data_IF_943549788741
#
_entry.id   IF_943549788741
#
_cell.length_a   1.000
_cell.length_b   1.000
_cell.length_c   1.000
_cell.angle_alpha   90.00
_cell.angle_beta   90.00
_cell.angle_gamma   90.00
#
_symmetry.space_group_name_H-M   'P 1'
#
loop_
_entity.id
_entity.type
_entity.pdbx_description
1 polymer ?
#
# COMPACT_ATOMS: atom_id res chain seq x y z
N UNK A 1 -19.66 -14.82 1.15
CA UNK A 1 -21.11 -14.17 1.35
C UNK A 1 -21.36 -14.51 2.61
N UNK A 2 -21.99 -13.32 3.53
CA UNK A 2 -22.10 -13.26 4.78
C UNK A 2 -21.28 -12.20 6.00
N UNK A 3 -20.83 -11.46 6.09
CA UNK A 3 -20.55 -11.05 7.08
C UNK A 3 -20.53 -9.23 6.82
N UNK A 4 -22.37 -8.66 6.48
CA UNK A 4 -22.01 -7.57 6.07
C UNK A 4 -23.51 -7.08 6.81
N UNK A 5 -24.34 -7.96 7.34
CA UNK A 5 -26.14 -8.02 7.56
C UNK A 5 -26.21 -7.22 8.37
N UNK A 6 -26.00 -6.42 9.25
CA UNK A 6 -26.14 -6.41 10.99
C UNK A 6 -25.26 -4.54 11.26
N UNK A 7 -25.48 -3.89 10.34
CA UNK A 7 -25.52 -2.37 10.63
C UNK A 7 -26.69 -1.80 11.50
N UNK A 8 -26.96 -1.84 12.77
CA UNK A 8 -27.88 -1.91 13.55
C UNK A 8 -28.76 0.01 12.50
N UNK A 9 -29.77 -0.79 11.70
CA UNK A 9 -30.56 0.68 11.45
C UNK A 9 -31.00 1.91 11.97
N UNK A 10 -31.10 1.50 12.93
CA UNK A 10 -31.24 3.01 14.32
C UNK A 10 -29.90 3.60 14.66
N UNK A 11 -28.79 3.36 14.59
CA UNK A 11 -27.61 3.80 14.72
C UNK A 11 -27.41 5.05 13.66
N UNK A 12 -27.54 3.40 12.21
CA UNK A 12 -27.01 4.82 11.00
C UNK A 12 -27.79 5.99 10.89
N UNK A 13 -29.38 5.74 11.32
CA UNK A 13 -30.65 6.81 11.30
C UNK A 13 -29.99 7.81 11.95
N UNK A 14 -29.90 7.51 13.68
CA UNK A 14 -29.34 8.25 14.46
C UNK A 14 -28.07 9.68 13.80
N UNK A 15 -27.70 8.79 13.18
CA UNK A 15 -25.71 9.21 12.74
C UNK A 15 -26.09 10.24 11.20
N UNK A 16 -26.93 9.94 10.57
CA UNK A 16 -27.43 10.60 9.81
C UNK A 16 -28.24 11.83 10.10
N UNK A 17 -29.55 11.70 11.05
CA UNK A 17 -29.90 12.77 11.62
C UNK A 17 -29.30 14.09 12.68
N UNK A 18 -28.36 13.28 13.01
CA UNK A 18 -27.31 14.34 13.80
C UNK A 18 -25.74 14.80 12.99
N UNK A 19 -25.76 14.92 12.06
CA UNK A 19 -24.34 14.74 11.53
C UNK A 19 -24.85 16.47 11.16
N UNK A 20 -24.04 16.96 11.06
CA UNK A 20 -23.96 18.48 11.06
C UNK A 20 -23.89 18.14 9.32
N UNK A 21 -25.08 19.23 8.93
CA UNK A 21 -25.25 19.67 7.26
C UNK A 21 -23.58 20.03 6.87
N UNK A 22 -22.74 19.35 6.67
CA UNK A 22 -21.89 20.11 6.10
C UNK A 22 -22.36 20.95 4.95
N UNK A 23 -22.72 22.56 4.44
CA UNK A 23 -22.51 22.84 3.41
C UNK A 23 -21.44 22.78 2.78
N UNK A 24 -21.06 22.92 1.55
CA UNK A 24 -20.11 22.75 0.33
C UNK A 24 -19.25 24.33 0.99
N UNK A 25 -19.88 25.12 1.64
CA UNK A 25 -19.44 26.72 1.90
C UNK A 25 -18.35 26.74 3.40
N UNK A 26 -18.54 25.62 4.07
CA UNK A 26 -17.54 25.42 4.76
C UNK A 26 -16.02 24.08 4.97
N UNK A 27 -16.23 23.62 3.44
CA UNK A 27 -15.23 23.25 2.98
C UNK A 27 -14.22 24.20 2.59
N UNK A 28 -13.36 24.98 3.71
CA UNK A 28 -12.07 25.30 3.19
C UNK A 28 -11.45 24.64 1.44
N UNK A 29 -11.43 25.34 0.39
CA UNK A 29 -10.34 24.71 -1.17
C UNK A 29 -9.44 23.93 -0.77
N UNK A 30 -9.50 23.08 0.18
CA UNK A 30 -8.43 21.92 0.45
C UNK A 30 -7.76 21.88 -1.28
N UNK A 31 -6.61 21.97 -1.90
CA UNK A 31 -6.60 21.53 -3.09
C UNK A 31 -6.95 19.90 -3.53
N UNK A 32 -7.46 19.80 -4.05
CA UNK A 32 -7.89 18.21 -4.22
C UNK A 32 -6.53 17.69 -4.83
N UNK A 33 -5.63 16.77 -4.55
CA UNK A 33 -4.39 16.28 -5.22
C UNK A 33 -5.19 14.68 -5.20
N UNK A 34 -4.32 14.29 -6.47
CA UNK A 34 -4.16 13.07 -7.20
C UNK A 34 -2.92 12.40 -7.39
N UNK A 35 -2.49 11.26 -7.19
CA UNK A 35 -1.42 10.17 -7.55
C UNK A 35 -1.58 9.39 -8.15
N UNK A 36 -0.90 8.90 -8.70
CA UNK A 36 -0.38 7.44 -9.48
C UNK A 36 -0.05 6.37 -8.36
N UNK A 37 -0.73 5.30 -8.16
CA UNK A 37 -0.47 4.18 -7.24
C UNK A 37 -0.12 3.28 -8.07
N UNK A 38 1.28 3.18 -8.78
CA UNK A 38 1.87 2.00 -8.79
C UNK A 38 1.89 0.70 -8.52
N UNK A 39 1.68 -0.51 -9.10
CA UNK A 39 0.58 -1.25 -9.23
C UNK A 39 1.37 -2.75 -10.00
N UNK A 40 1.34 -3.67 -9.37
CA UNK A 40 1.85 -4.89 -10.76
C UNK A 40 0.68 -5.63 -10.45
N UNK A 41 0.73 -7.05 -11.51
CA UNK A 41 -0.64 -7.69 -11.98
C UNK A 41 -0.75 -8.55 -10.48
N UNK A 42 -0.16 -9.04 -9.74
CA UNK A 42 -0.59 -9.84 -8.74
C UNK A 42 -0.90 -9.18 -7.30
N UNK A 43 -1.01 -7.55 -7.82
CA UNK A 43 -0.91 -6.94 -6.24
C UNK A 43 0.28 -7.22 -4.91
N UNK A 44 1.04 -7.76 -5.38
CA UNK A 44 2.58 -7.62 -4.27
C UNK A 44 3.87 -6.84 -4.95
N UNK A 45 4.72 -6.60 -4.05
CA UNK A 45 5.73 -5.47 -4.47
C UNK A 45 7.07 -6.04 -5.31
N UNK A 46 8.05 -5.84 -6.00
CA UNK A 46 9.02 -6.47 -6.32
C UNK A 46 10.02 -5.81 -5.20
N UNK A 47 10.55 -6.53 -4.85
CA UNK A 47 11.80 -6.58 -3.75
C UNK A 47 12.70 -7.71 -4.04
N UNK A 48 14.18 -6.86 -5.26
CA UNK A 48 15.06 -7.96 -5.26
C UNK A 48 16.52 -7.17 -5.60
N UNK A 49 17.18 -8.07 -6.11
CA UNK A 49 18.63 -7.49 -7.05
C UNK A 49 18.24 -7.79 -8.54
N UNK A 50 18.06 -6.87 -9.34
CA UNK A 50 18.49 -6.87 -10.84
C UNK A 50 18.81 -8.25 -11.13
N UNK A 51 18.11 -8.92 -12.10
CA UNK A 51 19.37 -10.45 -12.75
C UNK A 51 20.46 -9.70 -13.72
N UNK A 52 21.38 -9.83 -13.53
CA UNK A 52 22.20 -9.84 -14.39
C UNK A 52 22.99 -8.38 -14.14
N UNK A 53 22.83 -7.39 -12.77
CA UNK A 53 22.96 -6.44 -12.43
C UNK A 53 23.27 -6.44 -10.77
N UNK A 54 24.77 -6.47 -10.97
CA UNK A 54 25.65 -6.89 -9.15
C UNK A 54 25.16 -5.13 -8.60
N UNK A 55 24.60 -3.94 -8.70
CA UNK A 55 24.22 -3.37 -8.38
C UNK A 55 23.51 -2.23 -8.08
N UNK A 56 22.22 -3.22 -8.87
CA UNK A 56 20.94 -2.71 -9.21
C UNK A 56 19.99 -3.58 -7.93
N UNK A 57 18.86 -2.25 -7.25
CA UNK A 57 18.09 -3.30 -6.66
C UNK A 57 16.47 -2.65 -6.62
N UNK A 58 15.63 -3.30 -6.90
CA UNK A 58 14.15 -3.14 -7.04
C UNK A 58 13.13 -3.17 -5.70
N UNK A 59 12.69 -1.89 -5.63
CA UNK A 59 11.93 -1.87 -4.24
C UNK A 59 10.48 -0.98 -4.55
N UNK A 60 9.52 -1.43 -5.95
CA UNK A 60 8.74 -1.14 -6.14
C UNK A 60 7.07 -1.69 -6.24
N UNK A 61 6.17 -0.88 -6.68
CA UNK A 61 4.67 -1.82 -6.19
C UNK A 61 4.26 -1.86 -5.21
N UNK A 62 4.53 -0.64 -4.86
CA UNK A 62 3.98 -1.24 -2.73
C UNK A 62 2.17 -0.88 -2.81
N UNK A 63 1.61 0.42 -4.11
CA UNK A 63 0.20 1.19 -4.22
C UNK A 63 0.06 1.40 -2.97
N UNK A 64 -1.32 1.66 -2.51
CA UNK A 64 -1.84 2.53 -1.04
C UNK A 64 -1.04 2.13 0.45
N UNK A 65 0.30 0.78 0.57
CA UNK A 65 0.43 0.19 1.37
C UNK A 65 1.95 0.69 2.11
N UNK A 66 2.28 2.09 0.90
CA UNK A 66 3.58 2.06 1.17
C UNK A 66 4.02 2.88 2.19
N UNK A 67 3.47 3.67 2.46
CA UNK A 67 3.50 4.18 4.12
C UNK A 67 3.55 3.45 5.16
N UNK A 68 2.85 2.09 5.10
CA UNK A 68 3.31 1.23 6.55
C UNK A 68 4.65 0.31 5.66
N UNK A 69 4.78 -0.34 5.11
CA UNK A 69 5.21 -1.00 4.21
C UNK A 69 6.87 -0.37 4.11
N UNK A 70 6.83 0.72 3.79
CA UNK A 70 8.14 1.36 3.22
C UNK A 70 9.52 1.30 4.19
N UNK A 71 9.24 1.31 5.59
CA UNK A 71 10.47 0.81 6.79
C UNK A 71 11.08 -0.42 6.55
N UNK A 72 10.29 -1.35 6.58
CA UNK A 72 10.31 -2.99 6.55
C UNK A 72 11.51 -3.05 5.29
N UNK A 73 10.51 -2.69 4.18
CA UNK A 73 11.12 -2.89 2.63
C UNK A 73 12.71 -2.07 2.70
N UNK A 74 12.96 -0.85 3.29
CA UNK A 74 14.21 -0.25 3.19
C UNK A 74 15.28 -1.01 3.84
N UNK A 75 14.64 -2.25 5.05
CA UNK A 75 15.51 -2.80 5.70
C UNK A 75 16.01 -3.96 4.93
N UNK A 76 14.60 -4.33 4.36
CA UNK A 76 15.08 -5.38 3.21
C UNK A 76 16.10 -5.49 2.24
N UNK A 77 16.16 -4.46 1.38
CA UNK A 77 17.07 -3.80 0.57
C UNK A 77 18.42 -3.48 1.06
N UNK A 78 18.22 -2.98 2.49
CA UNK A 78 19.72 -2.81 3.28
C UNK A 78 20.19 -4.25 3.53
N UNK A 79 19.48 -5.01 3.64
CA UNK A 79 19.95 -5.95 4.31
C UNK A 79 20.69 -6.97 2.38
N UNK A 80 19.75 -6.97 1.92
CA UNK A 80 20.13 -7.26 0.19
C UNK A 80 21.72 -6.85 -0.60
N UNK A 81 21.25 -5.47 -0.24
CA UNK A 81 22.90 -4.21 -0.26
C UNK A 81 23.85 -4.89 0.49
N UNK A 82 24.16 -5.20 1.50
CA UNK A 82 25.28 -6.10 2.14
C UNK A 82 25.18 -6.83 2.32
N UNK A 83 24.26 -7.96 1.12
CA UNK A 83 24.19 -9.50 1.53
C UNK A 83 24.26 -10.53 2.36
N UNK A 84 23.74 -9.51 3.54
CA UNK A 84 22.87 -10.51 4.78
C UNK A 84 21.89 -11.04 4.77
N UNK A 85 21.63 -11.82 5.18
CA UNK A 85 20.23 -12.79 5.59
C UNK A 85 19.17 -11.67 5.62
N UNK A 86 17.74 -11.60 4.62
CA UNK A 86 16.92 -10.68 4.99
C UNK A 86 16.15 -11.32 6.42
N UNK A 87 15.19 -10.24 6.85
CA UNK A 87 14.56 -10.79 7.98
C UNK A 87 13.42 -11.73 7.57
N UNK A 88 12.81 -11.58 6.32
CA UNK A 88 11.94 -12.82 5.73
C UNK A 88 12.62 -12.93 4.75
N UNK A 89 12.32 -14.09 4.27
CA UNK A 89 12.39 -14.76 2.64
C UNK A 89 11.44 -13.95 1.32
N UNK A 90 12.03 -13.72 0.67
CA UNK A 90 11.65 -12.40 -0.28
C UNK A 90 11.54 -12.98 -1.95
N UNK A 91 12.02 -14.70 -1.72
CA UNK A 91 11.95 -14.82 -3.06
C UNK A 91 11.08 -14.58 -3.77
N UNK A 92 9.38 -14.80 -2.71
CA UNK A 92 8.15 -14.41 -3.40
C UNK A 92 7.53 -13.07 -3.70
N UNK A 93 8.85 -12.35 -3.68
CA UNK A 93 8.96 -10.87 -4.59
C UNK A 93 9.90 -10.42 -5.33
N UNK A 94 10.30 -11.36 -6.09
CA UNK A 94 11.42 -11.61 -7.05
C UNK A 94 10.74 -11.12 -8.26
N UNK A 95 11.45 -9.94 -9.19
CA UNK A 95 10.45 -9.70 -11.05
C UNK A 95 10.52 -10.91 -11.42
N UNK A 96 11.49 -12.11 -11.13
CA UNK A 96 11.61 -13.17 -11.83
C UNK A 96 10.40 -14.15 -12.23
N UNK A 97 9.10 -13.83 -11.02
CA UNK A 97 8.09 -14.47 -11.15
C UNK A 97 6.99 -14.26 -12.16
N UNK A 98 7.39 -12.80 -13.20
CA UNK A 98 6.62 -12.66 -14.08
C UNK A 98 7.00 -13.08 -15.62
N UNK A 99 7.59 -14.17 -15.55
CA UNK A 99 8.92 -14.37 -16.34
C UNK A 99 8.91 -16.42 -16.56
#
# INVERSE_FOLDING_TARGET
MLLLANFPKAKAAFILKNLPEQTAEQATKEESWMGCRPLLPDSLPVICQAQNHDKIFFALGHQHLVLTQGAITGKLIGQLVTKEKTAIDVRAFYISRFN
#
